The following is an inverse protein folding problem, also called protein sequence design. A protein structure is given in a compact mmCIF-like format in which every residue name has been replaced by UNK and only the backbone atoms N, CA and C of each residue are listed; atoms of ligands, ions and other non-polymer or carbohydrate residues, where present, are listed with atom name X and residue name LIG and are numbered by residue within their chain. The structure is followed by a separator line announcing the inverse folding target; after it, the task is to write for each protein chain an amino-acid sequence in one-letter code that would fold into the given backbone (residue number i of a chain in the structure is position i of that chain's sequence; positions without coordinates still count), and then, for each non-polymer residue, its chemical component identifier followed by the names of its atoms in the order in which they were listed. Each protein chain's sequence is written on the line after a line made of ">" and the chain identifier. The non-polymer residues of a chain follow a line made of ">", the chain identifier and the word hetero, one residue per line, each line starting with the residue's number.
data_IF_918018112952
#
_entry.id   IF_918018112952
#
_cell.length_a   1.000
_cell.length_b   1.000
_cell.length_c   1.000
_cell.angle_alpha   90.00
_cell.angle_beta   90.00
_cell.angle_gamma   90.00
#
_symmetry.space_group_name_H-M   'P 1'
#
loop_
_entity.id
_entity.type
_entity.pdbx_description
1 polymer ?
#
# COMPACT_ATOMS: atom_id res chain seq x y z
N UNK A 1 -7.31 9.77 12.39
CA UNK A 1 -7.99 10.00 11.36
C UNK A 1 -7.48 9.57 9.92
N UNK A 2 -6.35 9.53 9.48
CA UNK A 2 -5.60 8.79 8.32
C UNK A 2 -6.21 7.22 7.73
N UNK A 3 -6.34 6.73 9.05
CA UNK A 3 -6.44 4.90 8.56
C UNK A 3 -8.04 4.80 8.58
N UNK A 4 -8.69 5.66 8.98
CA UNK A 4 -10.31 5.69 8.81
C UNK A 4 -10.77 5.65 7.10
N UNK A 5 -9.71 6.84 6.51
CA UNK A 5 -9.87 7.61 5.52
C UNK A 5 -9.91 5.72 4.53
N UNK A 6 -8.65 5.51 4.74
CA UNK A 6 -8.19 4.17 3.71
C UNK A 6 -9.10 3.08 4.30
N UNK A 7 -9.98 2.69 5.50
CA UNK A 7 -10.84 2.07 5.72
C UNK A 7 -12.11 2.10 4.77
N UNK A 8 -12.88 3.34 4.65
CA UNK A 8 -13.59 3.71 4.11
C UNK A 8 -13.67 3.65 2.83
N UNK A 9 -12.34 3.65 2.09
CA UNK A 9 -11.91 4.21 1.02
C UNK A 9 -11.70 2.42 0.09
N UNK A 10 -11.60 1.37 1.22
CA UNK A 10 -11.73 -0.07 0.82
C UNK A 10 -12.99 -0.18 0.88
N UNK A 11 -13.72 0.02 1.70
CA UNK A 11 -15.50 -0.81 1.73
C UNK A 11 -16.14 0.01 0.28
N UNK A 12 -15.49 1.46 0.17
CA UNK A 12 -15.94 1.97 -0.94
C UNK A 12 -16.04 1.09 -2.44
N UNK A 13 -14.79 1.11 -2.24
CA UNK A 13 -13.60 0.48 -3.39
C UNK A 13 -14.90 -1.19 -3.20
N UNK A 14 -14.86 -1.71 -2.31
CA UNK A 14 -15.86 -3.32 -2.26
C UNK A 14 -17.14 -3.29 -2.53
N UNK A 15 -17.92 -1.88 -2.84
CA UNK A 15 -19.30 -1.90 -2.95
C UNK A 15 -19.45 -1.62 -4.67
N UNK A 16 -18.48 -0.56 -5.23
CA UNK A 16 -18.26 -0.59 -6.26
C UNK A 16 -18.38 -1.65 -7.51
N UNK A 17 -16.86 -2.88 -6.57
CA UNK A 17 -17.31 -3.65 -7.27
C UNK A 17 -18.00 -4.45 -7.77
N UNK A 18 -18.73 -4.57 -6.24
CA UNK A 18 -20.11 -5.71 -6.14
C UNK A 18 -21.15 -5.03 -6.92
N UNK A 19 -21.12 -3.91 -6.96
CA UNK A 19 -22.75 -2.77 -7.69
C UNK A 19 -21.94 -3.35 -9.29
N UNK A 20 -20.90 -3.04 -9.70
CA UNK A 20 -20.46 -2.80 -11.10
C UNK A 20 -20.64 -4.88 -11.90
N UNK A 21 -20.41 -5.89 -10.78
CA UNK A 21 -20.41 -6.98 -10.63
C UNK A 21 -22.35 -7.36 -11.13
N UNK A 22 -23.16 -6.96 -10.03
CA UNK A 22 -24.08 -6.99 -10.08
C UNK A 22 -25.13 -6.52 -11.24
N UNK A 23 -25.12 -5.50 -11.69
CA UNK A 23 -25.12 -4.70 -12.97
C UNK A 23 -25.00 -5.04 -14.37
N UNK A 24 -23.87 -6.27 -14.05
CA UNK A 24 -23.38 -6.63 -15.50
C UNK A 24 -22.47 -5.85 -16.19
N UNK A 25 -22.65 -4.51 -15.71
CA UNK A 25 -21.44 -3.02 -16.72
C UNK A 25 -19.94 -3.43 -16.26
N UNK A 26 -19.64 -3.47 -17.52
CA UNK A 26 -17.98 -3.01 -17.28
C UNK A 26 -17.93 -2.70 -18.76
N UNK A 27 -16.41 -1.61 -18.39
CA UNK A 27 -15.67 -0.95 -19.27
C UNK A 27 -14.50 -0.97 -19.27
N UNK A 28 -13.30 -0.59 -20.48
CA UNK A 28 -11.91 -0.88 -20.55
C UNK A 28 -11.86 0.60 -19.54
N UNK A 29 -12.20 1.66 -19.63
CA UNK A 29 -11.92 3.45 -19.01
C UNK A 29 -12.26 2.74 -17.49
N UNK A 30 -13.82 2.39 -16.94
CA UNK A 30 -13.63 2.15 -15.47
C UNK A 30 -12.73 1.04 -15.33
N UNK A 31 -12.32 0.14 -15.43
CA UNK A 31 -11.08 -0.84 -15.00
C UNK A 31 -9.89 -0.08 -14.91
N UNK A 32 -9.51 0.64 -15.74
CA UNK A 32 -8.25 1.73 -15.29
C UNK A 32 -8.40 3.23 -14.51
N UNK A 33 -9.87 3.43 -14.46
CA UNK A 33 -9.85 4.05 -13.74
C UNK A 33 -10.27 4.06 -11.96
N UNK A 34 -10.61 2.83 -11.94
CA UNK A 34 -10.70 1.83 -10.58
C UNK A 34 -9.06 1.24 -10.17
N UNK A 35 -8.12 1.17 -10.95
CA UNK A 35 -6.80 1.04 -10.79
C UNK A 35 -6.03 2.13 -10.40
N UNK A 36 -6.52 3.35 -10.84
CA UNK A 36 -6.07 4.47 -10.66
C UNK A 36 -6.33 4.99 -8.95
N UNK A 37 -7.31 4.65 -8.72
CA UNK A 37 -8.22 5.37 -7.22
C UNK A 37 -7.51 3.86 -6.10
N UNK A 38 -7.44 3.00 -6.93
CA UNK A 38 -6.60 2.08 -5.87
C UNK A 38 -5.41 2.83 -5.72
N UNK A 39 -4.70 2.78 -6.44
CA UNK A 39 -3.35 3.23 -5.87
C UNK A 39 -3.26 4.88 -5.41
N UNK A 40 -4.20 5.63 -5.54
CA UNK A 40 -4.61 6.71 -4.66
C UNK A 40 -4.59 6.37 -3.21
N UNK A 41 -5.77 5.27 -2.96
CA UNK A 41 -6.34 4.92 -1.52
C UNK A 41 -5.07 4.00 -1.02
N UNK A 42 -4.49 2.84 -1.64
CA UNK A 42 -3.67 2.02 -0.76
C UNK A 42 -2.43 2.04 -1.60
N UNK A 43 -2.19 3.00 -2.30
CA UNK A 43 -0.51 3.33 -2.84
C UNK A 43 -0.31 4.89 -2.11
N UNK A 44 -0.71 5.77 -2.82
CA UNK A 44 -0.24 7.76 -2.13
C UNK A 44 -0.80 7.21 -0.91
N UNK A 45 -1.69 7.01 -0.55
CA UNK A 45 -2.59 7.49 0.87
C UNK A 45 -1.31 6.58 2.23
N UNK A 46 -0.37 5.23 2.12
CA UNK A 46 -0.16 5.08 3.23
C UNK A 46 1.39 5.37 2.42
N UNK A 47 1.71 5.71 1.76
CA UNK A 47 3.28 6.48 1.41
C UNK A 47 2.67 7.97 1.90
N UNK A 48 1.94 8.60 2.16
CA UNK A 48 1.86 10.03 2.77
C UNK A 48 2.25 10.15 4.16
N UNK A 49 1.17 9.01 4.47
CA UNK A 49 1.23 8.37 6.27
C UNK A 49 2.63 8.42 6.48
N UNK A 50 3.50 7.72 6.17
CA UNK A 50 4.78 7.37 6.43
C UNK A 50 5.81 8.15 5.74
N UNK A 51 5.51 9.09 4.91
CA UNK A 51 6.24 10.21 4.63
C UNK A 51 6.31 11.61 5.84
N UNK A 52 4.90 11.39 6.00
CA UNK A 52 4.79 12.07 7.31
C UNK A 52 5.52 11.71 8.45
N UNK A 53 5.57 10.48 8.80
CA UNK A 53 6.38 9.94 10.04
C UNK A 53 7.51 10.06 9.60
N UNK A 54 8.13 10.07 8.74
CA UNK A 54 9.71 9.87 8.48
C UNK A 54 9.82 11.75 8.90
N UNK A 55 9.60 12.39 8.40
CA UNK A 55 9.36 13.70 9.00
C UNK A 55 9.70 14.20 10.45
N UNK A 56 9.05 13.66 11.52
CA UNK A 56 9.06 14.05 12.31
C UNK A 56 10.09 12.74 13.61
N UNK A 57 10.41 12.02 12.63
CA UNK A 57 11.65 10.73 13.38
C UNK A 57 12.70 11.42 13.78
N UNK A 58 13.26 10.94 14.97
CA UNK A 58 14.57 11.60 15.11
C UNK A 58 15.60 10.51 13.95
N UNK A 59 16.67 10.82 13.86
CA UNK A 59 17.85 10.93 12.61
C UNK A 59 19.18 10.52 13.71
N UNK A 60 19.76 9.50 13.17
CA UNK A 60 20.69 9.18 14.12
C UNK A 60 21.96 10.37 13.20
N UNK A 61 22.83 10.63 13.86
CA UNK A 61 24.18 11.61 13.44
C UNK A 61 24.58 11.18 12.38
N UNK A 62 24.87 10.24 12.16
CA UNK A 62 25.05 9.55 10.93
C UNK A 62 24.57 9.88 9.29
N UNK A 63 23.16 9.76 9.52
CA UNK A 63 21.83 9.91 8.43
C UNK A 63 21.07 11.95 8.68
N UNK A 64 21.49 12.77 9.36
CA UNK A 64 21.53 13.90 9.13
C UNK A 64 21.44 14.40 7.98
N UNK A 65 22.19 14.31 7.46
CA UNK A 65 22.53 15.52 6.26
C UNK A 65 21.55 14.38 5.39
N UNK A 66 21.13 13.54 5.18
CA UNK A 66 19.89 12.86 4.19
C UNK A 66 18.28 13.13 4.57
N UNK A 67 18.33 14.11 5.89
CA UNK A 67 16.84 14.53 6.77
C UNK A 67 16.04 15.03 5.19
N UNK A 68 16.59 15.99 4.93
CA UNK A 68 15.84 16.81 4.08
C UNK A 68 14.71 15.88 2.49
N UNK A 69 15.79 14.64 2.48
CA UNK A 69 15.55 13.74 1.27
C UNK A 69 14.80 12.42 1.72
N UNK A 70 15.45 11.75 2.72
CA UNK A 70 14.67 10.90 3.18
C UNK A 70 13.96 10.29 3.42
N UNK A 71 13.17 11.37 4.01
CA UNK A 71 11.55 11.08 3.84
C UNK A 71 10.75 11.00 2.15
N UNK A 72 10.80 11.33 1.29
CA UNK A 72 10.18 10.99 -0.09
C UNK A 72 10.44 9.64 -0.68
N UNK A 73 11.94 8.44 0.30
CA UNK A 73 11.48 7.59 0.34
C UNK A 73 10.34 6.72 0.69
N UNK A 74 9.87 7.27 0.87
CA UNK A 74 8.21 6.61 1.41
C UNK A 74 7.43 6.30 0.04
N UNK A 75 7.50 7.31 -1.11
CA UNK A 75 6.72 7.17 -2.11
C UNK A 75 7.03 5.67 -3.20
N UNK A 76 8.32 5.19 -2.74
CA UNK A 76 8.91 3.82 -3.13
C UNK A 76 7.30 2.81 -3.61
N UNK A 77 7.09 3.10 -1.36
CA UNK A 77 5.60 1.86 -1.93
C UNK A 77 4.72 2.54 -3.10
N UNK A 78 3.75 3.58 -3.03
CA UNK A 78 3.50 4.22 -3.51
C UNK A 78 3.80 3.76 -5.55
N UNK A 79 5.24 3.85 -5.36
CA UNK A 79 4.99 3.49 -7.27
C UNK A 79 5.37 1.67 -7.22
N UNK A 80 5.65 0.98 -6.32
CA UNK A 80 5.38 -0.58 -5.71
C UNK A 80 4.01 -0.97 -6.33
N UNK A 81 3.19 -0.14 -5.51
CA UNK A 81 1.47 0.31 -5.50
C UNK A 81 1.33 0.30 -7.23
N UNK A 82 1.50 1.08 -7.36
CA UNK A 82 0.88 0.99 -9.41
C UNK A 82 1.43 0.01 -9.73
N UNK A 83 2.91 0.18 -9.88
CA UNK A 83 3.30 -1.17 -10.62
C UNK A 83 2.44 -2.77 -10.49
N UNK A 84 2.45 -2.89 -9.22
CA UNK A 84 2.04 -4.08 -8.68
C UNK A 84 0.14 -4.16 -9.85
N UNK A 85 -0.28 -3.14 -9.43
CA UNK A 85 -1.51 -2.69 -10.39
C UNK A 85 -1.78 -2.98 -11.71
N UNK A 86 -0.57 -2.28 -12.35
CA UNK A 86 -0.27 -2.63 -13.85
C UNK A 86 0.12 -4.34 -14.17
N UNK A 87 0.24 -4.80 -13.06
CA UNK A 87 1.01 -6.10 -13.55
C UNK A 87 -0.55 -6.86 -13.60
N UNK A 88 -0.99 -6.31 -12.09
CA UNK A 88 -2.27 -7.63 -12.14
C UNK A 88 -3.54 -7.09 -13.66
N UNK A 89 -3.66 -5.80 -13.82
CA UNK A 89 -4.36 -5.70 -14.84
C UNK A 89 -3.84 -6.38 -16.35
N UNK A 90 -2.48 -6.48 -16.51
CA UNK A 90 -1.92 -7.34 -17.38
C UNK A 90 -1.91 -8.70 -17.76
N UNK A 91 -1.82 -8.96 -16.58
CA UNK A 91 -1.47 -10.98 -16.53
C UNK A 91 -3.12 -11.71 -16.04
N UNK A 92 -3.78 -12.58 -17.91
CA UNK A 92 -4.05 -13.18 -17.61
C UNK A 92 -4.12 -14.40 -16.74
N UNK A 93 -3.08 -14.93 -15.60
CA UNK A 93 -2.79 -16.12 -15.12
C UNK A 93 -3.58 -15.68 -13.75
N UNK A 94 -3.94 -14.53 -13.26
CA UNK A 94 -4.12 -14.16 -11.78
C UNK A 94 -5.77 -14.33 -12.01
N UNK A 95 -6.58 -15.11 -13.00
CA UNK A 95 -7.93 -15.47 -12.44
C UNK A 95 -8.25 -16.72 -11.64
N UNK A 96 -7.36 -17.24 -11.38
CA UNK A 96 -7.21 -18.43 -10.67
C UNK A 96 -6.19 -18.68 -9.50
N UNK A 97 -5.60 -17.38 -9.26
CA UNK A 97 -4.42 -17.15 -7.79
C UNK A 97 -3.78 -15.95 -7.75
N UNK A 98 -4.39 -15.47 -6.16
CA UNK A 98 -3.40 -14.03 -5.98
C UNK A 98 -1.84 -14.25 -5.90
N UNK A 99 -1.39 -13.61 -6.66
CA UNK A 99 0.16 -13.33 -6.50
C UNK A 99 0.52 -12.47 -5.61
N UNK A 100 1.82 -12.03 -5.00
CA UNK A 100 2.40 -11.00 -4.47
C UNK A 100 1.00 -10.33 -3.29
N UNK A 101 1.50 -9.55 -2.25
CA UNK A 101 0.92 -9.04 -1.17
C UNK A 101 0.05 -8.10 -1.83
N UNK A 102 -1.12 -8.09 -1.48
CA UNK A 102 -2.55 -7.05 -2.04
C UNK A 102 -2.69 -5.84 -1.03
N UNK A 103 -2.66 -4.47 -2.13
CA UNK A 103 -2.21 -3.48 -1.86
C UNK A 103 -3.21 -2.60 -0.54
N UNK A 104 -4.19 -2.95 -0.48
CA UNK A 104 -5.06 -2.83 0.48
C UNK A 104 -5.07 -3.45 1.64
N UNK A 105 -3.95 -4.63 1.58
CA UNK A 105 -3.42 -5.51 3.05
C UNK A 105 -1.99 -4.42 3.24
N UNK A 106 -1.70 -4.27 2.40
CA UNK A 106 -0.60 -3.45 2.58
C UNK A 106 -1.02 -1.76 3.12
N UNK A 107 -1.52 -1.13 2.70
CA UNK A 107 -2.04 -0.20 3.16
C UNK A 107 -2.87 -0.23 4.66
N UNK A 108 -3.43 -1.15 5.02
CA UNK A 108 -4.28 -1.03 6.26
C UNK A 108 -2.92 -1.34 7.49
N UNK A 109 -1.84 -2.45 6.90
CA UNK A 109 -0.82 -2.62 7.83
C UNK A 109 0.44 -1.16 8.20
N UNK A 110 0.32 -0.23 7.03
CA UNK A 110 0.95 0.61 7.20
C UNK A 110 0.29 2.08 8.08
N UNK A 111 -1.24 2.36 7.51
CA UNK A 111 -2.38 2.78 8.54
C UNK A 111 -2.37 2.32 10.34
N UNK A 112 -2.27 1.00 10.10
CA UNK A 112 -2.48 0.66 11.39
C UNK A 112 -0.82 0.66 12.37
N UNK A 113 -0.17 0.31 12.22
CA UNK A 113 1.25 0.47 12.38
C UNK A 113 1.59 1.55 13.00
N UNK A 114 1.07 3.10 11.87
CA UNK A 114 1.65 4.35 12.08
C UNK A 114 0.68 4.90 13.29
N UNK A 115 -0.50 4.60 13.10
CA UNK A 115 -1.46 5.48 13.92
C UNK A 115 -1.78 4.91 15.27
N UNK A 116 -1.53 3.94 15.63
CA UNK A 116 -1.37 2.67 16.67
C UNK A 116 -0.12 2.85 17.76
N UNK A 117 1.40 3.08 16.67
CA UNK A 117 2.54 3.23 17.39
C UNK A 117 3.67 4.48 17.09
N UNK A 118 2.54 5.32 16.76
CA UNK A 118 3.57 6.56 16.46
C UNK A 118 4.74 7.30 16.80
N UNK A 119 3.87 7.02 18.14
CA UNK A 119 5.08 7.83 19.60
C UNK A 119 6.32 6.70 19.81
N UNK A 120 5.70 5.42 20.05
CA UNK A 120 7.37 4.40 19.97
C UNK A 120 8.07 4.54 18.56
N UNK A 121 7.82 4.51 17.66
CA UNK A 121 8.23 4.60 16.28
C UNK A 121 9.05 5.74 15.92
N UNK A 122 8.93 6.75 16.62
CA UNK A 122 9.56 8.48 16.67
C UNK A 122 10.24 8.21 17.67
N UNK A 123 10.85 7.95 18.57
CA UNK A 123 11.69 8.20 19.77
C UNK A 123 12.83 7.67 19.67
N UNK A 124 13.08 6.27 19.22
CA UNK A 124 14.40 5.96 19.05
C UNK A 124 15.25 6.14 17.75
N UNK A 125 16.24 6.61 17.99
CA UNK A 125 17.15 7.22 16.50
C UNK A 125 17.24 5.65 15.66
N UNK A 126 17.43 4.68 16.08
CA UNK A 126 17.97 2.99 15.69
C UNK A 126 16.04 2.52 14.71
N UNK A 127 15.11 3.72 15.02
CA UNK A 127 14.09 2.87 14.47
C UNK A 127 14.37 3.04 13.07
N UNK A 128 14.78 4.54 12.70
CA UNK A 128 14.51 4.85 11.72
C UNK A 128 15.37 3.50 10.10
N UNK A 129 16.23 3.54 10.76
CA UNK A 129 16.90 2.09 9.92
C UNK A 129 15.70 1.22 9.62
N UNK A 130 15.29 1.02 10.63
CA UNK A 130 14.50 -0.51 10.53
C UNK A 130 12.75 0.34 9.73
N UNK A 131 11.80 1.04 10.15
CA UNK A 131 11.51 1.66 8.85
C UNK A 131 11.78 1.65 7.36
N UNK A 132 12.88 2.05 7.27
CA UNK A 132 13.44 1.65 6.37
C UNK A 132 13.55 0.45 5.35
N UNK A 133 14.05 0.05 6.36
CA UNK A 133 14.42 -1.42 5.68
C UNK A 133 12.61 -2.35 5.52
N UNK A 134 11.60 -1.95 6.18
CA UNK A 134 10.17 -2.30 6.61
C UNK A 134 9.45 -1.80 4.90
N UNK A 135 9.94 -0.23 4.71
CA UNK A 135 9.69 0.23 2.99
C UNK A 135 9.97 -0.61 1.96
N UNK A 136 11.38 -0.87 2.02
CA UNK A 136 11.77 -2.02 0.91
C UNK A 136 11.09 -3.16 1.43
N UNK A 137 11.44 -3.91 1.93
CA UNK A 137 10.30 -5.34 2.26
C UNK A 137 8.86 -4.96 1.66
N UNK A 138 7.90 -4.58 2.08
CA UNK A 138 6.72 -4.11 1.78
C UNK A 138 6.56 -3.65 0.56
N UNK A 139 7.41 -2.96 -0.18
CA UNK A 139 7.09 -2.83 -1.83
C UNK A 139 8.03 -4.07 -1.98
N UNK A 140 9.29 -4.79 -1.83
CA UNK A 140 9.16 -5.87 -2.62
C UNK A 140 8.43 -6.97 -2.68
N UNK A 141 7.76 -7.24 -1.56
CA UNK A 141 6.24 -7.94 -1.37
C UNK A 141 5.25 -7.54 -2.25
N UNK A 142 4.60 -6.62 -2.65
CA UNK A 142 3.93 -5.95 -3.15
C UNK A 142 3.84 -6.81 -4.68
N UNK A 143 5.56 -6.49 -5.27
CA UNK A 143 5.53 -7.37 -6.60
C UNK A 143 5.91 -8.41 -6.35
N UNK A 144 6.50 -9.16 -5.74
CA UNK A 144 7.39 -10.83 -5.52
C UNK A 144 6.14 -11.60 -6.26
N UNK A 145 6.75 -12.74 -7.08
CA UNK A 145 5.58 -13.43 -7.59
C UNK A 145 5.66 -14.84 -6.63
N UNK A 146 5.35 -14.65 -5.20
CA UNK A 146 4.95 -15.67 -4.15
C UNK A 146 3.29 -15.86 -4.21
N UNK A 147 3.17 -17.30 -4.51
CA UNK A 147 1.80 -17.45 -4.62
C UNK A 147 1.07 -17.21 -3.19
N UNK A 148 0.27 -16.40 -2.60
CA UNK A 148 -0.78 -16.03 -1.98
C UNK A 148 -1.71 -17.54 -1.93
N UNK A 149 -1.84 -18.11 -0.38
CA UNK A 149 -2.93 -18.78 -0.29
C UNK A 149 -4.69 -17.92 -0.96
N UNK A 150 -5.20 -18.43 -1.83
CA UNK A 150 -6.25 -18.01 -2.42
C UNK A 150 -7.36 -19.15 -1.56
N UNK A 151 -7.83 -18.68 -0.58
CA UNK A 151 -9.32 -19.42 0.01
C UNK A 151 -10.60 -19.54 -1.12
N UNK A 152 -10.24 -20.24 -2.04
CA UNK A 152 -11.40 -20.75 -2.80
C UNK A 152 -12.29 -21.21 -2.12
N UNK A 153 -13.24 -21.19 -1.14
CA UNK A 153 -14.64 -21.65 -1.40
C UNK A 153 -15.43 -22.60 -2.36
N UNK A 154 -14.78 -23.56 -2.60
CA UNK A 154 -15.30 -24.61 -3.94
C UNK A 154 -16.77 -24.77 -3.62
N UNK A 155 -17.82 -24.15 -4.50
CA UNK A 155 -19.13 -24.29 -4.62
C UNK A 155 -19.34 -25.15 -5.75
#
# INVERSE_FOLDING_TARGET
>A
MALMFIILGAAFDFFDGMSARLLHVSSPIGKELDSLADDVTFGVAPATIIFAHLKVMDYPSALECCRPWLPYFAFVVAAFSALRLAKFNLDERQTTSFIGLPTPANALFWGSLLSTHANWLTSPSYMLPVVLVMICLSSWLLVCELPMFALKFKQ
#
